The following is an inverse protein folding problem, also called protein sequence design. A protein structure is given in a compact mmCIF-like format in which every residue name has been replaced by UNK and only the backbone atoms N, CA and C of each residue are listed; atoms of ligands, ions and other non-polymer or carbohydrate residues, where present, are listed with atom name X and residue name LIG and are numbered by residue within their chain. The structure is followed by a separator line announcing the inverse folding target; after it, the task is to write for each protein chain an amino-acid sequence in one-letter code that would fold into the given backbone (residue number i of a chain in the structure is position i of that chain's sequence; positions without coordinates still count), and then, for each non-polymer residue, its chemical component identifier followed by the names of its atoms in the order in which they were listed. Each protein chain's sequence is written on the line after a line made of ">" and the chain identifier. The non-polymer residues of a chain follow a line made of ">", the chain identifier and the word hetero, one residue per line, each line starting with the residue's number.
data_IF_337712875823
#
_entry.id   IF_337712875823
#
_cell.length_a   1.000
_cell.length_b   1.000
_cell.length_c   1.000
_cell.angle_alpha   90.00
_cell.angle_beta   90.00
_cell.angle_gamma   90.00
#
_symmetry.space_group_name_H-M   'P 1'
#
loop_
_entity.id
_entity.type
_entity.pdbx_description
1 polymer ?
#
# COMPACT_ATOMS: atom_id res chain seq x y z
N UNK A 1 -5.97 -22.71 -21.26
CA UNK A 1 -4.62 -21.94 -21.39
C UNK A 1 -4.82 -21.08 -20.33
N UNK A 2 -5.69 -21.38 -19.12
CA UNK A 2 -5.42 -20.15 -18.19
C UNK A 2 -4.40 -20.99 -17.10
N UNK A 3 -4.04 -21.89 -16.69
CA UNK A 3 -3.15 -22.54 -15.95
C UNK A 3 -2.07 -22.44 -15.87
N UNK A 4 -1.55 -21.70 -17.05
CA UNK A 4 0.12 -21.50 -17.34
C UNK A 4 0.39 -19.61 -16.74
N UNK A 5 -0.68 -19.34 -16.70
CA UNK A 5 -0.64 -18.01 -15.91
C UNK A 5 -0.63 -17.92 -14.71
N UNK A 6 -1.58 -18.64 -14.17
CA UNK A 6 -1.78 -19.05 -12.62
C UNK A 6 -0.32 -19.35 -12.23
N UNK A 7 0.06 -20.05 -12.56
CA UNK A 7 1.66 -20.43 -12.11
C UNK A 7 2.64 -19.51 -12.39
N UNK A 8 2.82 -18.43 -13.64
CA UNK A 8 3.50 -17.36 -13.52
C UNK A 8 3.18 -16.27 -12.46
N UNK A 9 2.14 -16.27 -12.42
CA UNK A 9 1.51 -15.08 -10.97
C UNK A 9 1.81 -15.93 -9.36
N UNK A 10 2.23 -17.25 -9.81
CA UNK A 10 2.40 -17.54 -7.80
C UNK A 10 3.79 -17.56 -7.87
N UNK A 11 5.01 -17.66 -8.74
CA UNK A 11 6.02 -17.67 -8.86
C UNK A 11 6.59 -16.00 -8.15
N UNK A 12 5.81 -15.15 -9.19
CA UNK A 12 6.16 -13.87 -8.80
C UNK A 12 6.25 -13.86 -7.50
N UNK A 13 4.63 -14.15 -7.07
CA UNK A 13 3.99 -13.36 -5.60
C UNK A 13 5.12 -14.24 -4.26
N UNK A 14 5.57 -15.51 -4.77
CA UNK A 14 6.38 -16.11 -3.74
C UNK A 14 7.91 -15.74 -3.82
N UNK A 15 8.61 -14.92 -4.97
CA UNK A 15 9.83 -13.96 -4.63
C UNK A 15 9.17 -12.77 -4.02
N UNK A 16 8.05 -12.29 -4.08
CA UNK A 16 8.20 -11.11 -3.56
C UNK A 16 7.61 -10.92 -2.04
N UNK A 17 7.14 -12.35 -1.49
CA UNK A 17 7.23 -12.38 -0.15
C UNK A 17 8.39 -12.61 0.45
N UNK A 18 9.41 -13.84 -0.51
CA UNK A 18 10.77 -13.47 0.27
C UNK A 18 11.59 -12.26 0.67
N UNK A 19 11.30 -11.29 -0.03
CA UNK A 19 12.11 -10.32 -0.40
C UNK A 19 11.64 -9.42 0.91
N UNK A 20 10.28 -9.33 1.38
CA UNK A 20 9.50 -8.70 2.44
C UNK A 20 9.89 -9.26 3.69
N UNK A 21 9.80 -10.48 3.88
CA UNK A 21 10.50 -11.57 4.81
C UNK A 21 11.79 -11.52 5.23
N UNK A 22 12.26 -11.15 4.60
CA UNK A 22 14.08 -11.15 4.84
C UNK A 22 14.31 -9.80 5.48
N UNK A 23 13.38 -8.48 5.33
CA UNK A 23 13.33 -6.96 5.84
C UNK A 23 12.92 -7.32 7.16
N UNK A 24 11.96 -7.78 7.55
CA UNK A 24 11.39 -7.55 8.50
C UNK A 24 11.58 -8.30 9.60
N UNK A 25 12.64 -9.64 9.52
CA UNK A 25 13.23 -10.39 10.68
C UNK A 25 14.07 -9.66 11.68
N UNK A 26 14.96 -8.75 11.50
CA UNK A 26 15.76 -8.16 12.11
C UNK A 26 15.25 -6.18 13.19
N UNK A 27 14.36 -5.72 12.09
CA UNK A 27 14.21 -4.30 12.28
C UNK A 27 13.14 -3.87 13.54
N UNK A 28 12.22 -5.20 14.33
CA UNK A 28 11.56 -4.73 15.52
C UNK A 28 11.77 -4.19 16.31
N UNK A 29 13.20 -4.09 16.84
CA UNK A 29 13.82 -3.40 18.34
C UNK A 29 14.19 -2.49 18.23
N UNK A 30 14.27 -1.44 16.94
CA UNK A 30 14.71 -0.28 16.77
C UNK A 30 13.60 0.73 16.30
N UNK A 31 12.72 0.54 16.40
CA UNK A 31 11.27 1.08 15.70
C UNK A 31 10.33 1.77 16.51
N UNK A 32 10.52 1.38 18.00
CA UNK A 32 9.63 2.19 18.73
C UNK A 32 9.92 4.06 19.12
N UNK A 33 11.50 4.23 19.24
CA UNK A 33 11.50 5.97 19.53
C UNK A 33 11.17 6.44 18.57
N UNK A 34 11.79 5.95 17.04
CA UNK A 34 11.71 6.37 15.47
C UNK A 34 10.10 6.56 15.30
N UNK A 35 9.56 5.67 15.61
CA UNK A 35 7.69 5.49 15.93
C UNK A 35 7.02 6.64 16.02
N UNK A 36 7.54 7.29 17.21
CA UNK A 36 6.99 8.68 17.94
C UNK A 36 7.14 9.86 17.09
N UNK A 37 8.46 9.91 16.93
CA UNK A 37 8.66 11.20 15.60
C UNK A 37 8.41 10.77 14.32
N UNK A 38 8.21 10.09 14.05
CA UNK A 38 7.27 9.36 12.79
C UNK A 38 5.81 10.20 13.05
N UNK A 39 5.46 9.71 14.09
CA UNK A 39 4.01 9.61 13.87
C UNK A 39 3.62 11.18 13.76
N UNK A 40 4.19 11.94 14.70
CA UNK A 40 4.35 13.31 14.60
C UNK A 40 4.48 13.89 13.08
N UNK A 41 5.25 13.83 12.54
CA UNK A 41 5.64 14.10 11.08
C UNK A 41 4.40 13.62 10.37
N UNK A 42 4.17 11.90 10.42
CA UNK A 42 2.93 11.53 9.64
C UNK A 42 1.94 12.43 9.98
N UNK A 43 1.37 12.71 11.12
CA UNK A 43 -0.25 13.57 11.28
C UNK A 43 -0.17 14.80 10.28
N UNK A 44 1.17 15.79 10.51
CA UNK A 44 0.92 16.60 9.41
C UNK A 44 1.04 16.33 8.30
N UNK A 45 1.74 15.46 7.52
CA UNK A 45 1.77 14.95 6.30
C UNK A 45 0.58 14.70 6.03
N UNK A 46 -0.02 13.57 6.44
CA UNK A 46 -1.63 13.35 6.62
C UNK A 46 -2.10 14.24 6.32
N UNK A 47 -2.42 15.22 6.93
CA UNK A 47 -3.07 16.39 7.25
C UNK A 47 -3.53 17.25 5.18
N UNK A 48 -2.47 17.12 4.92
CA UNK A 48 -1.76 17.64 3.69
C UNK A 48 -2.12 17.34 2.47
N UNK A 49 -1.97 15.69 2.90
CA UNK A 49 -2.34 14.42 1.85
C UNK A 49 -3.80 14.72 1.47
N UNK A 50 -4.67 14.55 2.90
CA UNK A 50 -5.88 14.39 2.77
C UNK A 50 -6.51 15.35 2.20
N UNK A 51 -6.32 17.03 2.68
CA UNK A 51 -6.67 18.13 2.26
C UNK A 51 -6.74 18.03 0.92
N UNK A 52 -5.13 17.57 -0.17
CA UNK A 52 -4.91 17.44 -1.45
C UNK A 52 -6.23 16.52 -1.95
N UNK A 53 -6.39 14.61 -1.47
CA UNK A 53 -7.06 14.73 -2.04
C UNK A 53 -8.76 14.67 -2.10
N UNK A 54 -8.63 15.22 -0.81
CA UNK A 54 -10.34 16.36 -1.12
C UNK A 54 -10.80 17.68 -1.17
N UNK A 55 -9.59 18.44 -2.43
CA UNK A 55 -9.70 19.07 -3.17
C UNK A 55 -10.03 19.03 -4.57
N UNK A 56 -8.81 17.21 -4.95
CA UNK A 56 -9.09 17.12 -6.03
C UNK A 56 -10.26 16.09 -6.33
N UNK A 57 -11.47 15.69 -4.76
CA UNK A 57 -12.62 14.87 -5.06
C UNK A 57 -13.25 15.95 -5.08
N UNK A 58 -13.30 17.48 -5.34
CA UNK A 58 -14.27 18.61 -5.28
C UNK A 58 -14.30 18.33 -6.71
N UNK A 59 -13.07 19.17 -7.08
CA UNK A 59 -12.70 19.70 -8.09
C UNK A 59 -12.75 19.04 -9.43
N UNK A 60 -12.90 17.57 -9.45
CA UNK A 60 -12.74 16.62 -10.55
C UNK A 60 -13.33 15.23 -9.65
N UNK A 61 -14.36 14.95 -9.28
CA UNK A 61 -15.06 13.83 -8.50
C UNK A 61 -14.81 12.62 -9.51
N UNK A 62 -14.67 12.55 -10.70
CA UNK A 62 -14.58 11.42 -11.57
C UNK A 62 -13.33 10.94 -11.49
N UNK A 63 -12.34 11.70 -11.24
CA UNK A 63 -10.65 11.50 -11.60
C UNK A 63 -10.65 10.86 -10.21
N UNK A 64 -11.28 11.24 -9.29
CA UNK A 64 -10.70 10.87 -7.55
C UNK A 64 -11.46 9.51 -7.78
N UNK A 65 -12.43 9.32 -7.97
CA UNK A 65 -13.53 8.17 -8.14
C UNK A 65 -12.08 7.10 -8.45
N UNK A 66 -11.92 7.07 -9.59
CA UNK A 66 -10.74 6.05 -10.83
C UNK A 66 -9.60 5.54 -9.95
N UNK A 67 -9.26 6.70 -9.26
CA UNK A 67 -7.75 6.80 -8.74
C UNK A 67 -8.40 5.61 -7.17
N UNK A 68 -8.99 6.30 -6.51
CA UNK A 68 -9.07 5.43 -5.54
C UNK A 68 -9.88 3.93 -5.99
N UNK A 69 -10.32 3.55 -7.16
CA UNK A 69 -10.69 2.42 -7.55
C UNK A 69 -9.54 1.86 -7.32
N UNK A 70 -8.60 2.20 -8.07
CA UNK A 70 -7.63 1.70 -8.79
C UNK A 70 -6.38 1.37 -7.32
N UNK A 71 -6.61 2.19 -6.63
CA UNK A 71 -5.48 1.76 -5.46
C UNK A 71 -6.30 0.96 -4.39
N UNK A 72 -7.61 1.12 -4.28
CA UNK A 72 -8.89 -0.21 -3.74
C UNK A 72 -8.50 -1.71 -4.32
N UNK A 73 -8.30 -1.46 -5.56
CA UNK A 73 -8.53 -3.01 -6.33
C UNK A 73 -7.03 -3.17 -6.19
N UNK A 74 -5.77 -3.06 -6.27
CA UNK A 74 -4.37 -3.20 -5.71
C UNK A 74 -4.24 -3.75 -4.17
N UNK A 75 -4.65 -2.63 -3.48
CA UNK A 75 -4.74 -3.39 -1.95
C UNK A 75 -5.87 -4.60 -2.10
N UNK A 76 -6.99 -4.57 -2.49
CA UNK A 76 -7.70 -5.58 -2.30
C UNK A 76 -7.23 -7.00 -3.35
N UNK A 77 -6.88 -6.82 -4.61
CA UNK A 77 -5.80 -7.77 -4.57
C UNK A 77 -5.12 -8.29 -4.00
N UNK A 78 -4.05 -7.61 -2.98
CA UNK A 78 -3.15 -7.66 -2.03
C UNK A 78 -4.01 -8.33 -0.76
N UNK A 79 -4.86 -8.17 -0.62
CA UNK A 79 -5.59 -9.10 0.81
C UNK A 79 -6.89 -10.01 0.40
N UNK A 80 -7.07 -10.20 -1.26
CA UNK A 80 -7.41 -11.45 -1.65
C UNK A 80 -6.75 -12.58 -1.74
N UNK A 81 -5.47 -12.58 -0.78
CA UNK A 81 -4.32 -13.78 -0.50
C UNK A 81 -4.85 -14.70 0.99
N UNK A 82 -5.98 -13.99 1.46
CA UNK A 82 -6.21 -14.58 2.78
C UNK A 82 -7.36 -15.06 2.81
#
# INVERSE_FOLDING_TARGET
>A
MLEKTEGTVQKMAGKAQDAIGGITGDAGTQIEGKARQIAGQAQQSYGEALDMVRDCARSNPMGTLAAALAIGFVAGALMSRR
#
